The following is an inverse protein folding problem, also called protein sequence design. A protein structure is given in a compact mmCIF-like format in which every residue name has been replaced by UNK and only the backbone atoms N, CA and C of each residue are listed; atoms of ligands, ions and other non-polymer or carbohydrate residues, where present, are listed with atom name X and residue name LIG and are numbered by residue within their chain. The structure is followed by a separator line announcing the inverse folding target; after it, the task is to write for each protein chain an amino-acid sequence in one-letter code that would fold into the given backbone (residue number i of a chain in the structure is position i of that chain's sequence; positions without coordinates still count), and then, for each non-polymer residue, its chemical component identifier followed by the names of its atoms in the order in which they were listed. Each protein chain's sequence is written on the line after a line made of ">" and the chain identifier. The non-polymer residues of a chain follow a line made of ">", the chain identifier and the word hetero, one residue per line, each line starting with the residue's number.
data_IF_788411469093
#
_entry.id   IF_788411469093
#
_cell.length_a   1.000
_cell.length_b   1.000
_cell.length_c   1.000
_cell.angle_alpha   90.00
_cell.angle_beta   90.00
_cell.angle_gamma   90.00
#
_symmetry.space_group_name_H-M   'P 1'
#
loop_
_entity.id
_entity.type
_entity.pdbx_description
1 polymer ?
#
# COMPACT_ATOMS: atom_id res chain seq x y z
N UNK A 1 4.84 -5.84 -15.15
CA UNK A 1 3.82 -6.36 -14.12
C UNK A 1 2.69 -5.71 -14.18
N UNK A 2 1.67 -6.22 -14.25
CA UNK A 2 0.53 -5.51 -14.56
C UNK A 2 -0.49 -4.84 -13.05
N UNK A 3 -0.07 -5.89 -12.16
CA UNK A 3 -0.44 -5.08 -10.85
C UNK A 3 0.49 -5.96 -9.81
N UNK A 4 0.96 -4.94 -8.69
CA UNK A 4 1.66 -5.03 -7.08
C UNK A 4 0.99 -5.52 -6.01
N UNK A 5 0.37 -6.11 -5.67
CA UNK A 5 -0.27 -5.91 -4.26
C UNK A 5 0.46 -6.16 -3.39
N UNK A 6 0.66 -5.38 -2.21
CA UNK A 6 1.93 -4.72 -0.93
C UNK A 6 1.06 -4.86 0.06
N UNK A 7 1.15 -5.57 0.85
CA UNK A 7 1.01 -5.47 2.82
C UNK A 7 1.02 -4.20 2.99
N UNK A 8 -0.07 -4.26 3.87
CA UNK A 8 0.13 -2.35 4.62
C UNK A 8 -0.76 -2.76 5.90
N UNK A 9 -0.07 -3.25 7.14
CA UNK A 9 -1.10 -4.04 7.62
C UNK A 9 -1.01 -2.79 8.86
N UNK A 10 0.42 -2.36 9.19
CA UNK A 10 0.63 -1.84 10.30
C UNK A 10 0.55 0.17 10.13
N UNK A 11 -0.19 0.33 8.62
CA UNK A 11 -0.59 1.68 8.90
C UNK A 11 -0.05 2.97 9.07
N UNK A 12 -0.15 3.86 10.08
CA UNK A 12 0.85 5.00 10.74
C UNK A 12 0.96 4.80 11.86
N UNK A 13 1.75 3.52 12.14
CA UNK A 13 2.16 3.21 13.52
C UNK A 13 3.71 3.89 13.04
N UNK A 14 3.86 4.73 14.24
CA UNK A 14 5.43 5.40 14.53
C UNK A 14 6.57 4.53 15.12
N UNK A 15 6.43 3.31 15.71
CA UNK A 15 7.08 2.26 16.60
C UNK A 15 6.86 1.30 15.90
N UNK A 16 7.80 0.19 15.15
CA UNK A 16 7.30 -0.86 14.80
C UNK A 16 7.27 -2.05 15.35
N UNK A 17 6.45 -2.59 16.51
CA UNK A 17 6.29 -3.26 17.25
C UNK A 17 6.29 -4.98 16.26
N UNK A 18 5.59 -4.93 15.35
CA UNK A 18 5.39 -6.00 14.13
C UNK A 18 6.54 -6.08 13.20
N UNK A 19 7.93 -6.73 13.30
CA UNK A 19 8.62 -6.07 12.41
C UNK A 19 8.55 -6.95 10.96
N UNK A 20 7.84 -7.78 10.93
CA UNK A 20 6.93 -8.62 9.69
C UNK A 20 6.31 -7.98 8.62
N UNK A 21 5.51 -6.59 8.83
CA UNK A 21 4.45 -6.28 8.15
C UNK A 21 5.40 -4.57 8.05
N UNK A 22 4.44 -4.11 6.43
CA UNK A 22 4.26 -2.24 6.52
C UNK A 22 3.52 -1.54 7.27
N UNK A 23 4.52 -0.41 7.55
CA UNK A 23 4.24 0.73 7.75
C UNK A 23 3.52 1.30 6.32
N UNK A 24 2.63 2.26 6.46
CA UNK A 24 2.25 2.76 5.08
C UNK A 24 3.66 3.55 4.45
N UNK A 25 4.31 4.20 5.21
CA UNK A 25 5.73 5.02 4.80
C UNK A 25 6.40 3.93 4.08
N UNK A 26 6.28 2.50 4.68
CA UNK A 26 7.38 1.54 4.25
C UNK A 26 6.56 0.79 2.69
N UNK A 27 5.45 1.01 2.37
CA UNK A 27 5.18 0.85 1.04
C UNK A 27 5.03 1.77 0.31
N UNK A 28 5.25 2.96 0.58
CA UNK A 28 5.55 4.09 -0.25
C UNK A 28 7.04 3.92 -0.67
N UNK A 29 7.83 3.06 0.17
CA UNK A 29 9.35 3.10 -0.13
C UNK A 29 9.30 1.57 -0.81
N UNK A 30 8.75 0.78 -0.46
CA UNK A 30 9.20 -0.59 -1.29
C UNK A 30 8.24 -0.13 -2.69
N UNK A 31 7.55 0.57 -2.96
CA UNK A 31 6.91 0.79 -4.42
C UNK A 31 8.18 1.61 -4.92
N UNK A 32 8.80 2.43 -4.33
CA UNK A 32 9.89 3.32 -4.98
C UNK A 32 11.16 2.32 -5.66
N UNK A 33 11.25 1.80 -4.51
CA UNK A 33 12.30 0.62 -4.83
C UNK A 33 12.04 -0.30 -5.79
N UNK A 34 10.98 -1.07 -5.67
CA UNK A 34 10.48 -1.22 -7.46
C UNK A 34 10.94 -0.87 -8.52
N UNK A 35 10.42 0.11 -8.39
CA UNK A 35 10.50 1.43 -9.80
C UNK A 35 11.72 1.62 -9.92
N UNK A 36 12.77 1.71 -9.03
CA UNK A 36 14.19 2.13 -9.09
C UNK A 36 14.79 0.66 -9.68
N UNK A 37 14.27 -0.59 -9.52
CA UNK A 37 14.75 -1.67 -9.41
C UNK A 37 14.10 -1.94 -11.14
N UNK A 38 12.99 -1.32 -11.92
CA UNK A 38 12.59 -1.64 -12.49
C UNK A 38 11.63 -2.85 -12.89
N UNK A 39 11.29 -3.70 -11.55
CA UNK A 39 10.68 -3.98 -10.95
C UNK A 39 8.53 -3.69 -11.87
N UNK A 40 8.43 -2.63 -11.39
CA UNK A 40 7.29 -2.11 -12.01
C UNK A 40 7.57 -0.43 -12.86
N UNK A 41 6.68 0.12 -13.67
CA UNK A 41 6.53 1.29 -14.21
C UNK A 41 5.57 2.31 -14.09
N UNK A 42 5.32 3.12 -14.50
CA UNK A 42 4.08 4.16 -13.99
C UNK A 42 2.79 3.25 -15.18
N UNK A 43 2.83 2.09 -15.40
CA UNK A 43 1.66 1.15 -15.81
C UNK A 43 1.14 0.39 -14.68
N UNK A 44 2.05 -0.15 -14.26
CA UNK A 44 1.96 -1.16 -13.12
C UNK A 44 1.16 -0.69 -12.26
N UNK A 45 -0.31 -0.88 -11.92
CA UNK A 45 -1.29 -0.43 -10.37
C UNK A 45 -0.45 -1.32 -9.52
N UNK A 46 -0.52 -0.45 -8.31
CA UNK A 46 0.30 -0.96 -6.91
C UNK A 46 -1.70 -0.98 -6.16
N UNK A 47 -1.79 -1.73 -4.91
CA UNK A 47 -2.34 -1.65 -4.48
C UNK A 47 -1.89 -2.33 -3.08
N UNK A 48 -2.14 -1.74 -2.17
CA UNK A 48 -1.99 -1.67 -0.53
C UNK A 48 -3.27 -2.66 -0.55
N UNK A 49 -2.92 -3.73 0.69
CA UNK A 49 -3.55 -4.45 0.87
C UNK A 49 -3.58 -4.77 2.59
N UNK A 50 -4.44 -5.82 3.39
CA UNK A 50 -3.95 -6.43 4.20
C UNK A 50 -3.97 -5.59 5.85
N UNK A 51 -4.58 -4.54 6.05
CA UNK A 51 -5.09 -3.44 7.14
C UNK A 51 -5.11 -4.29 8.14
N UNK A 52 -4.62 -3.66 9.49
CA UNK A 52 -5.50 -4.43 10.81
C UNK A 52 -6.30 -3.38 11.12
N UNK A 53 -7.28 -3.10 11.78
CA UNK A 53 -7.48 -2.21 12.18
C UNK A 53 -7.14 -1.06 12.95
N UNK A 54 -6.24 -1.92 14.11
CA UNK A 54 -5.47 -1.16 15.48
C UNK A 54 -4.67 0.37 15.02
N UNK A 55 -3.68 0.10 13.61
CA UNK A 55 -2.94 1.11 13.19
C UNK A 55 -3.79 2.06 11.75
N UNK A 56 -4.38 1.46 11.18
CA UNK A 56 -5.40 2.66 10.41
C UNK A 56 -6.46 3.31 10.74
N UNK A 57 -6.84 4.21 9.94
CA UNK A 57 -7.25 5.46 10.18
C UNK A 57 -8.19 4.46 9.19
N UNK A 58 -9.78 4.94 9.30
CA UNK A 58 -10.48 4.97 8.38
C UNK A 58 -10.26 4.56 6.88
N UNK A 59 -11.27 4.16 6.05
CA UNK A 59 -10.80 3.65 4.65
C UNK A 59 -10.47 5.42 3.42
N UNK A 60 -10.98 5.90 4.27
CA UNK A 60 -11.46 7.48 3.57
C UNK A 60 -9.93 8.17 3.69
N UNK A 61 -9.30 7.94 5.27
CA UNK A 61 -8.38 8.88 5.14
C UNK A 61 -7.02 7.77 4.40
N UNK A 62 -7.47 6.39 4.58
CA UNK A 62 -6.56 5.67 3.88
C UNK A 62 -6.07 6.40 2.13
N UNK A 63 -7.62 6.14 1.92
CA UNK A 63 -7.39 6.41 0.35
C UNK A 63 -6.48 7.98 0.55
N UNK A 64 -7.07 9.00 0.68
CA UNK A 64 -6.53 10.27 0.58
C UNK A 64 -4.73 10.04 0.86
N UNK A 65 -4.40 9.40 2.02
CA UNK A 65 -2.91 9.01 2.03
C UNK A 65 -2.24 8.51 0.40
N UNK A 66 -3.02 7.22 0.52
CA UNK A 66 -2.17 6.46 -0.66
C UNK A 66 -2.51 7.31 -2.34
N UNK A 67 -3.72 7.65 -2.21
CA UNK A 67 -3.95 8.71 -3.71
C UNK A 67 -2.91 9.48 -4.18
N UNK A 68 -1.98 10.25 -3.33
CA UNK A 68 -0.71 10.96 -3.49
C UNK A 68 0.26 10.18 -4.12
N UNK A 69 0.26 8.97 -3.58
CA UNK A 69 1.44 7.98 -4.27
C UNK A 69 1.08 7.15 -5.59
N UNK A 70 -0.27 7.62 -6.24
CA UNK A 70 -0.96 6.76 -7.10
C UNK A 70 -1.02 5.10 -6.59
N UNK A 71 -1.04 4.82 -5.26
CA UNK A 71 -1.62 3.55 -4.50
C UNK A 71 -3.06 3.37 -4.45
N UNK A 72 -3.46 2.12 -4.60
CA UNK A 72 -5.02 2.28 -4.42
C UNK A 72 -4.84 1.09 -3.28
N UNK A 73 -6.38 1.67 -2.63
CA UNK A 73 -6.71 0.75 -0.96
C UNK A 73 -7.44 0.24 -1.47
N UNK A 74 -7.22 -1.26 -1.54
CA UNK A 74 -7.89 -2.74 -1.29
C UNK A 74 -9.03 -2.54 -0.21
N UNK A 75 -9.99 -2.84 -0.67
CA UNK A 75 -11.34 -2.80 0.52
C UNK A 75 -11.84 -4.45 0.01
N UNK A 76 -13.01 -4.63 0.71
CA UNK A 76 -13.53 -5.97 0.55
C UNK A 76 -14.86 -5.69 -0.59
N UNK A 77 -14.83 -6.59 -1.89
CA UNK A 77 -15.93 -6.43 -2.89
C UNK A 77 -15.04 -5.11 -4.02
N UNK A 78 -13.40 -4.73 -3.76
CA UNK A 78 -12.87 -4.56 -4.88
C UNK A 78 -12.59 -5.36 -6.18
N UNK A 79 -13.11 -4.68 -7.37
CA UNK A 79 -13.33 -5.08 -8.83
C UNK A 79 -12.35 -4.66 -9.38
N UNK A 80 -11.20 -5.09 -10.27
CA UNK A 80 -10.20 -4.68 -10.73
C UNK A 80 -10.08 -5.00 -11.97
N UNK A 81 -10.34 -4.62 -13.05
CA UNK A 81 -10.29 -5.13 -14.69
C UNK A 81 -8.66 -4.25 -14.90
N UNK A 82 -7.89 -5.32 -15.49
CA UNK A 82 -6.55 -5.72 -15.23
C UNK A 82 -6.36 -5.86 -17.18
#
# INVERSE_FOLDING_TARGET
>A
IDIAVVDSTLGFMKEVLFPYHHTAEQVISTKNRMREFRIIDDNTLVVAHHFSHYPNPPKKELEEFYNRYKVVVAHDGLLLDI
#
